data_IF_780712707803
#
_entry.id   IF_780712707803
#
_cell.length_a   1.000
_cell.length_b   1.000
_cell.length_c   1.000
_cell.angle_alpha   90.00
_cell.angle_beta   90.00
_cell.angle_gamma   90.00
#
_symmetry.space_group_name_H-M   'P 1'
#
loop_
_entity.id
_entity.type
_entity.pdbx_description
1 polymer ?
#
# COMPACT_ATOMS: atom_id res chain seq x y z
N UNK A 1 -19.68 16.41 34.25
CA UNK A 1 -19.72 15.66 33.36
C UNK A 1 -19.79 14.54 33.27
N UNK A 2 -20.83 14.02 33.23
CA UNK A 2 -21.34 12.29 33.34
C UNK A 2 -20.99 11.72 32.73
N UNK A 3 -20.15 10.81 33.15
CA UNK A 3 -19.21 9.53 32.23
C UNK A 3 -20.65 8.71 31.31
N UNK A 4 -20.99 8.83 30.29
CA UNK A 4 -21.90 8.03 29.40
C UNK A 4 -21.18 6.63 29.87
N UNK A 5 -22.38 5.85 30.59
CA UNK A 5 -21.41 4.65 31.04
C UNK A 5 -22.42 3.92 29.48
N UNK A 6 -21.04 3.24 28.59
CA UNK A 6 -21.07 2.29 27.46
C UNK A 6 -21.71 1.78 28.35
N UNK A 7 -22.75 0.36 27.78
CA UNK A 7 -22.55 -1.04 28.30
C UNK A 7 -22.13 -2.30 27.85
N UNK A 8 -21.44 -3.21 28.37
CA UNK A 8 -20.48 -3.82 27.77
C UNK A 8 -21.03 -4.62 26.41
N UNK A 9 -22.35 -4.91 26.88
CA UNK A 9 -22.79 -5.36 25.13
C UNK A 9 -22.98 -4.52 24.24
N UNK A 10 -23.28 -3.33 24.56
CA UNK A 10 -23.01 -2.17 23.12
C UNK A 10 -21.45 -2.14 22.47
N UNK A 11 -20.37 -2.22 23.69
CA UNK A 11 -19.07 -2.21 23.04
C UNK A 11 -18.94 -3.63 22.28
N UNK A 12 -19.38 -4.65 22.70
CA UNK A 12 -19.20 -5.98 21.80
C UNK A 12 -19.73 -5.67 20.54
N UNK A 13 -20.97 -5.11 20.34
CA UNK A 13 -22.04 -5.13 18.90
C UNK A 13 -21.25 -4.41 17.92
N UNK A 14 -20.37 -3.49 18.45
CA UNK A 14 -19.44 -2.54 17.61
C UNK A 14 -18.11 -2.96 17.23
N UNK A 15 -17.69 -3.56 18.38
CA UNK A 15 -16.25 -4.46 18.07
C UNK A 15 -16.87 -5.75 16.75
N UNK A 16 -17.75 -6.48 16.91
CA UNK A 16 -18.18 -7.19 16.24
C UNK A 16 -18.26 -7.04 14.65
N UNK A 17 -19.21 -5.63 14.69
CA UNK A 17 -19.32 -5.24 13.53
C UNK A 17 -18.03 -4.65 12.40
N UNK A 18 -17.35 -4.04 13.38
CA UNK A 18 -15.52 -3.77 13.13
C UNK A 18 -15.01 -4.59 12.46
N UNK A 19 -15.08 -5.77 13.19
CA UNK A 19 -14.34 -7.28 12.88
C UNK A 19 -15.10 -7.56 11.68
N UNK A 20 -16.35 -7.79 11.50
CA UNK A 20 -16.89 -8.13 10.45
C UNK A 20 -16.28 -7.22 9.06
N UNK A 21 -16.88 -5.95 9.22
CA UNK A 21 -16.35 -5.11 8.08
C UNK A 21 -14.65 -5.85 7.88
N UNK A 22 -14.26 -5.81 8.86
CA UNK A 22 -12.49 -5.75 8.34
C UNK A 22 -12.64 -7.56 7.77
N UNK A 23 -13.09 -8.47 8.06
CA UNK A 23 -13.05 -9.45 7.61
C UNK A 23 -13.60 -9.40 6.46
N UNK A 24 -14.89 -9.00 5.97
CA UNK A 24 -15.18 -8.57 4.27
C UNK A 24 -14.04 -7.76 3.46
N UNK A 25 -13.50 -6.84 3.98
CA UNK A 25 -12.76 -6.14 3.43
C UNK A 25 -11.37 -7.12 3.31
N UNK A 26 -11.16 -8.05 3.75
CA UNK A 26 -9.44 -9.22 3.85
C UNK A 26 -10.42 -10.39 2.69
N UNK A 27 -11.51 -10.66 2.61
CA UNK A 27 -12.01 -11.69 1.77
C UNK A 27 -11.93 -11.52 0.00
N UNK A 28 -10.89 -10.32 -0.39
CA UNK A 28 -11.02 -10.00 -2.07
C UNK A 28 -10.03 -9.17 -1.87
N UNK A 29 -8.68 -9.18 -1.40
CA UNK A 29 -7.61 -7.94 -1.57
C UNK A 29 -6.88 -8.92 -2.82
N UNK A 30 -7.69 -8.10 -3.75
CA UNK A 30 -6.17 -8.54 -5.34
C UNK A 30 -4.91 -8.70 -5.03
N UNK A 31 -3.68 -9.30 -5.54
CA UNK A 31 -2.87 -9.08 -5.32
C UNK A 31 -2.52 -7.84 -6.78
N UNK A 32 -1.65 -7.10 -6.62
CA UNK A 32 -1.19 -6.22 -7.68
C UNK A 32 -0.95 -7.10 -8.81
N UNK A 33 -1.15 -6.69 -10.31
CA UNK A 33 -0.34 -7.12 -11.49
C UNK A 33 0.77 -6.43 -11.38
N UNK A 34 1.54 -6.36 -12.44
CA UNK A 34 2.85 -5.74 -12.76
C UNK A 34 2.16 -4.45 -13.14
N UNK A 35 0.97 -4.44 -13.88
CA UNK A 35 0.70 -2.96 -14.35
C UNK A 35 0.24 -2.36 -13.50
N UNK A 36 -0.52 -2.59 -12.31
CA UNK A 36 -0.90 -2.05 -10.82
C UNK A 36 0.29 -1.59 -10.76
N UNK A 37 1.33 -2.82 -9.63
CA UNK A 37 2.31 -1.49 -9.13
C UNK A 37 3.28 -0.59 -10.12
N UNK A 38 3.13 -0.72 -11.41
CA UNK A 38 4.03 0.38 -12.02
C UNK A 38 3.02 1.73 -11.68
N UNK A 39 1.75 1.69 -11.97
CA UNK A 39 0.95 2.87 -11.71
C UNK A 39 1.14 3.64 -9.98
N UNK A 40 1.28 2.63 -8.97
CA UNK A 40 1.39 2.63 -8.04
C UNK A 40 2.95 3.10 -8.13
N UNK A 41 3.68 3.21 -8.67
CA UNK A 41 5.23 3.23 -8.52
C UNK A 41 5.30 4.90 -8.94
N UNK A 42 4.32 5.21 -10.32
CA UNK A 42 4.87 6.56 -10.79
C UNK A 42 3.86 7.01 -9.58
N UNK A 43 2.63 6.95 -8.62
CA UNK A 43 2.25 7.65 -7.91
C UNK A 43 2.98 7.96 -6.88
N UNK A 44 3.34 7.29 -6.42
CA UNK A 44 4.68 7.19 -5.34
C UNK A 44 5.29 8.09 -5.08
N UNK A 45 6.49 8.24 -6.79
CA UNK A 45 7.26 9.32 -7.38
C UNK A 45 6.70 10.48 -7.24
N UNK A 46 5.18 10.84 -7.64
CA UNK A 46 4.97 12.00 -7.76
C UNK A 46 4.57 12.87 -6.05
N UNK A 47 4.90 11.86 -4.74
CA UNK A 47 5.37 12.35 -3.90
C UNK A 47 6.04 13.26 -3.16
N UNK A 48 7.88 12.68 -4.33
CA UNK A 48 8.74 13.29 -4.03
C UNK A 48 9.47 12.24 -2.87
N UNK A 49 9.67 10.95 -2.42
CA UNK A 49 10.06 10.33 -1.46
C UNK A 49 11.44 10.46 -1.72
N UNK A 50 12.10 9.85 -0.37
CA UNK A 50 13.86 9.70 -1.01
C UNK A 50 13.73 8.11 -1.16
N UNK A 51 14.98 7.47 -1.38
CA UNK A 51 15.17 6.07 -2.02
C UNK A 51 14.96 5.25 -0.82
N UNK A 52 14.78 5.70 0.60
CA UNK A 52 14.59 5.04 1.97
C UNK A 52 12.97 4.78 2.40
N UNK A 53 12.69 5.78 1.89
CA UNK A 53 11.01 5.91 2.02
C UNK A 53 9.94 5.39 1.06
N UNK A 54 10.57 5.19 -0.17
CA UNK A 54 9.86 4.54 -1.46
C UNK A 54 9.34 3.71 -1.47
N UNK A 55 9.78 2.53 -1.13
CA UNK A 55 9.50 1.17 -0.83
C UNK A 55 7.96 1.32 0.43
N UNK A 56 8.15 2.34 1.39
CA UNK A 56 7.36 2.19 2.41
C UNK A 56 5.76 2.76 1.52
N UNK A 57 6.25 4.23 1.23
CA UNK A 57 5.15 5.09 0.37
C UNK A 57 4.46 4.00 -0.63
N UNK A 58 5.09 3.29 -1.67
CA UNK A 58 4.29 1.93 -2.40
C UNK A 58 3.50 1.47 -1.30
N UNK A 59 3.85 0.65 -0.10
CA UNK A 59 3.02 -0.19 0.25
C UNK A 59 1.49 0.66 0.58
N UNK A 60 1.88 2.09 1.69
CA UNK A 60 1.02 2.78 2.08
C UNK A 60 -0.34 3.04 0.53
N UNK A 61 0.12 3.49 -0.68
CA UNK A 61 -0.46 3.20 -1.58
C UNK A 61 -1.14 2.30 -2.16
N UNK A 62 -0.68 1.23 -1.66
CA UNK A 62 -1.11 -0.56 -2.32
C UNK A 62 -2.07 -0.91 -1.17
N UNK A 63 -2.45 -0.39 -0.01
CA UNK A 63 -2.62 -0.56 1.33
C UNK A 63 -4.29 0.20 0.74
N UNK A 64 -3.80 1.54 0.97
CA UNK A 64 -5.15 2.45 0.19
C UNK A 64 -6.22 2.06 -0.73
N UNK A 65 -5.40 1.48 -2.02
CA UNK A 65 -6.05 1.10 -3.08
C UNK A 65 -6.39 -0.60 -2.68
N UNK A 66 -6.86 -1.18 -1.61
CA UNK A 66 -7.35 -2.39 -0.86
C UNK A 66 -6.27 -3.69 -1.70
N UNK A 67 -5.21 -3.25 -2.30
CA UNK A 67 -4.46 -4.14 -2.55
C UNK A 67 -3.57 -5.03 -1.59
N UNK A 68 -3.88 -6.49 -1.78
CA UNK A 68 -2.58 -7.68 -0.41
C UNK A 68 -0.99 -7.23 -1.18
N UNK A 69 -0.50 -6.69 -0.25
CA UNK A 69 0.82 -6.21 0.19
C UNK A 69 1.61 -7.79 0.76
N UNK A 70 1.21 -8.60 1.22
CA UNK A 70 1.87 -9.62 2.00
C UNK A 70 2.94 -10.59 0.88
N UNK A 71 2.40 -10.21 -0.59
CA UNK A 71 3.19 -11.48 -1.42
C UNK A 71 3.86 -9.88 -2.49
N UNK A 72 3.72 -9.37 -1.57
CA UNK A 72 4.56 -8.37 -2.50
C UNK A 72 6.10 -7.67 -2.02
N UNK A 73 7.15 -8.25 -2.53
CA UNK A 73 8.44 -8.49 -1.78
C UNK A 73 9.20 -6.91 -1.87
N UNK A 74 9.62 -6.09 -0.96
CA UNK A 74 10.73 -4.79 -1.48
C UNK A 74 11.77 -5.05 -2.85
N UNK A 75 11.89 -6.21 -2.76
CA UNK A 75 12.92 -6.96 -4.41
C UNK A 75 11.79 -6.37 -5.99
N UNK A 76 10.61 -7.01 -5.49
CA UNK A 76 9.57 -7.18 -6.55
C UNK A 76 9.19 -5.01 -6.98
N UNK A 77 9.64 -4.13 -5.77
CA UNK A 77 8.86 -2.89 -5.77
C UNK A 77 10.49 -2.65 -6.62
N UNK A 78 11.82 -2.66 -6.18
CA UNK A 78 13.10 -1.75 -6.95
C UNK A 78 13.03 -2.73 -8.80
N UNK A 79 12.90 -3.94 -8.61
CA UNK A 79 13.11 -5.05 -10.06
C UNK A 79 11.83 -3.83 -10.89
N UNK A 80 11.02 -3.88 -10.34
CA UNK A 80 9.56 -3.02 -11.59
C UNK A 80 10.29 -1.37 -11.08
N UNK A 81 10.36 -0.93 -10.69
CA UNK A 81 11.43 0.73 -10.95
C UNK A 81 12.19 0.04 -12.13
N UNK A 82 13.25 -0.18 -11.21
CA UNK A 82 14.53 -0.49 -12.64
C UNK A 82 13.99 -1.02 -13.85
N UNK A 83 13.33 -1.52 -14.05
CA UNK A 83 12.62 -2.10 -15.25
C UNK A 83 12.01 -0.63 -16.10
N UNK A 84 11.32 -0.15 -15.21
CA UNK A 84 10.58 1.64 -16.23
C UNK A 84 11.75 2.25 -16.11
N UNK A 85 12.74 2.17 -15.56
CA UNK A 85 13.75 3.27 -15.53
C UNK A 85 14.57 3.10 -16.77
N UNK A 86 15.16 1.45 -16.68
CA UNK A 86 15.63 1.17 -18.16
C UNK A 86 14.93 1.18 -19.43
N UNK A 87 13.97 0.85 -19.15
CA UNK A 87 13.17 1.14 -20.69
C UNK A 87 12.70 2.05 -20.80
N UNK A 88 12.90 3.61 -20.15
CA UNK A 88 12.99 5.01 -20.56
C UNK A 88 11.31 5.24 -20.12
N UNK A 89 10.44 4.30 -19.30
CA UNK A 89 9.38 4.80 -19.44
C UNK A 89 9.21 5.74 -17.89
N UNK A 90 10.30 6.23 -17.20
CA UNK A 90 10.52 6.78 -16.26
C UNK A 90 11.89 7.66 -16.16
N UNK A 91 12.76 8.54 -15.87
CA UNK A 91 14.14 8.84 -15.42
C UNK A 91 14.34 8.50 -13.98
N UNK A 92 15.08 8.31 -13.17
CA UNK A 92 15.51 7.85 -12.37
C UNK A 92 16.27 8.68 -11.65
N UNK A 93 14.03 9.23 -10.83
CA UNK A 93 13.98 10.12 -9.65
C UNK A 93 15.24 9.65 -8.76
N UNK A 94 15.23 8.72 -8.13
CA UNK A 94 15.76 8.19 -6.92
C UNK A 94 17.14 7.86 -6.95
N UNK A 95 17.86 8.32 -8.48
CA UNK A 95 19.33 8.29 -8.99
C UNK A 95 20.30 7.34 -7.90
N UNK A 96 19.49 5.98 -8.15
CA UNK A 96 19.70 4.84 -7.70
C UNK A 96 19.83 3.74 -8.92
N UNK A 97 19.74 3.93 -10.00
CA UNK A 97 19.76 2.65 -11.43
C UNK A 97 21.30 3.48 -12.09
N UNK A 98 22.50 3.00 -11.54
CA UNK A 98 23.64 3.30 -12.41
C UNK A 98 23.26 2.95 -14.18
N UNK A 99 23.98 3.87 -14.76
CA UNK A 99 23.79 3.62 -15.70
C UNK A 99 25.35 3.45 -16.52
#
# INVERSE_FOLDING_TARGET
MQLDWVPEEALREVLEEIEKERRVRKVNKRRPTRKDLMKVIVEALSAGPSPQEFVDVVYEILEQKGFETKFTNVKRIWRTYEEMVKKGFIQDYLDVVKR
#
